data_IF_118665382003
#
_entry.id   IF_118665382003
#
_cell.length_a   1.000
_cell.length_b   1.000
_cell.length_c   1.000
_cell.angle_alpha   90.00
_cell.angle_beta   90.00
_cell.angle_gamma   90.00
#
_symmetry.space_group_name_H-M   'P 1'
#
loop_
_entity.id
_entity.type
_entity.pdbx_description
1 polymer ?
#
# COMPACT_ATOMS: atom_id res chain seq x y z
N UNK A 1 -8.66 -9.34 -32.79
CA UNK A 1 -7.65 -8.75 -32.64
C UNK A 1 -8.56 -7.47 -31.14
N UNK A 2 -7.83 -6.62 -30.36
CA UNK A 2 -8.27 -5.76 -29.68
C UNK A 2 -7.20 -5.58 -29.00
N UNK A 3 -6.67 -4.17 -29.47
CA UNK A 3 -5.80 -3.12 -28.68
C UNK A 3 -5.15 -4.04 -27.56
N UNK A 4 -3.44 -3.78 -27.87
CA UNK A 4 -2.72 -2.80 -27.95
C UNK A 4 -2.74 -1.82 -27.14
N UNK A 5 -2.83 -1.63 -26.08
CA UNK A 5 -2.39 -0.19 -24.75
C UNK A 5 -1.76 -0.91 -23.84
N UNK A 6 -2.33 -2.36 -23.11
CA UNK A 6 -1.57 -2.43 -21.72
C UNK A 6 0.14 -3.23 -21.18
N UNK A 7 0.89 -2.79 -22.65
CA UNK A 7 1.99 -3.14 -22.47
C UNK A 7 2.83 -2.31 -22.19
N UNK A 8 2.30 -1.68 -21.35
CA UNK A 8 3.18 -0.05 -20.93
C UNK A 8 3.24 0.07 -19.24
N UNK A 9 1.49 -0.37 -18.41
CA UNK A 9 1.50 -0.65 -17.48
C UNK A 9 2.50 -1.39 -16.55
N UNK A 10 2.75 -2.47 -16.65
CA UNK A 10 3.49 -3.52 -16.32
C UNK A 10 5.46 -2.83 -16.40
N UNK A 11 5.63 -2.38 -17.05
CA UNK A 11 7.30 -1.70 -16.94
C UNK A 11 7.22 -0.71 -15.87
N UNK A 12 6.34 -0.10 -15.83
CA UNK A 12 6.29 1.24 -14.53
C UNK A 12 6.49 0.27 -13.67
N UNK A 13 6.08 -0.32 -13.22
CA UNK A 13 5.59 -1.35 -11.84
C UNK A 13 7.06 -1.85 -11.65
N UNK A 14 7.58 -2.40 -12.54
CA UNK A 14 9.35 -3.49 -12.50
C UNK A 14 10.20 -1.65 -12.53
N UNK A 15 9.87 -0.70 -12.80
CA UNK A 15 10.54 0.24 -12.53
C UNK A 15 10.98 0.94 -10.87
N UNK A 16 9.63 0.70 -10.40
CA UNK A 16 8.99 1.30 -9.05
C UNK A 16 10.08 -0.17 -8.07
N UNK A 17 9.64 -1.51 -8.44
CA UNK A 17 10.12 -2.46 -7.91
C UNK A 17 12.08 -2.34 -8.11
N UNK A 18 12.57 -1.97 -9.46
CA UNK A 18 13.67 -2.06 -9.47
C UNK A 18 14.56 -1.33 -8.71
N UNK A 19 14.53 -0.21 -8.09
CA UNK A 19 15.45 1.11 -7.64
C UNK A 19 15.24 0.25 -6.43
N UNK A 20 14.49 -0.76 -5.78
CA UNK A 20 15.39 -1.45 -4.87
C UNK A 20 16.25 -2.24 -4.80
N UNK A 21 17.43 -1.93 -5.63
CA UNK A 21 18.53 -2.89 -6.47
C UNK A 21 19.43 -1.56 -6.10
N UNK A 22 19.44 -0.32 -6.18
CA UNK A 22 20.52 0.67 -6.00
C UNK A 22 21.04 0.90 -4.71
N UNK A 23 19.87 0.49 -3.77
CA UNK A 23 19.95 0.90 -2.22
C UNK A 23 20.99 -0.32 -1.74
N UNK A 24 20.87 -1.20 -2.30
CA UNK A 24 21.95 -2.55 -1.92
C UNK A 24 23.49 -2.51 -1.83
N UNK A 25 23.75 -1.63 -2.72
CA UNK A 25 25.26 -1.33 -2.70
C UNK A 25 25.62 -0.26 -2.09
N UNK A 26 24.92 0.61 -1.22
CA UNK A 26 25.22 1.20 -0.26
C UNK A 26 25.27 1.28 1.06
N UNK A 27 24.69 -0.56 1.55
CA UNK A 27 24.87 -0.61 2.50
C UNK A 27 25.92 -2.13 2.59
N UNK A 28 26.83 -2.28 1.86
CA UNK A 28 27.63 -2.90 2.32
C UNK A 28 28.93 -2.26 3.39
N UNK A 29 27.85 -2.64 4.68
CA UNK A 29 28.62 -2.61 6.24
C UNK A 29 28.91 -3.90 6.48
N UNK A 30 29.51 -5.00 6.39
CA UNK A 30 29.92 -6.48 6.89
C UNK A 30 29.49 -6.54 8.08
N UNK A 31 27.84 -6.78 8.87
CA UNK A 31 27.68 -7.14 9.75
C UNK A 31 26.01 -7.26 10.51
N UNK A 32 25.25 -6.78 9.42
CA UNK A 32 23.80 -6.70 9.78
C UNK A 32 23.30 -8.67 9.45
N UNK A 33 24.01 -9.87 10.62
CA UNK A 33 22.79 -10.56 10.36
C UNK A 33 21.21 -10.22 10.80
N UNK A 34 20.68 -10.33 9.24
CA UNK A 34 19.33 -10.35 9.43
C UNK A 34 18.94 -11.43 10.22
N UNK A 35 18.51 -11.58 10.78
CA UNK A 35 17.44 -12.71 11.73
C UNK A 35 15.65 -12.56 11.42
N UNK A 36 15.56 -13.58 10.35
CA UNK A 36 14.01 -13.88 9.71
C UNK A 36 13.00 -13.90 10.71
N UNK A 37 12.89 -13.08 11.22
CA UNK A 37 11.57 -13.17 12.16
C UNK A 37 10.41 -13.85 11.89
N UNK A 38 9.92 -14.81 11.79
CA UNK A 38 8.64 -15.66 11.73
C UNK A 38 7.70 -14.93 11.40
N UNK A 39 6.98 -15.33 10.62
CA UNK A 39 5.32 -13.58 10.42
C UNK A 39 4.58 -13.72 11.17
N UNK A 40 4.65 -15.08 12.08
CA UNK A 40 3.53 -14.59 13.44
C UNK A 40 4.11 -13.59 14.02
N UNK A 41 5.16 -13.27 14.34
CA UNK A 41 5.46 -12.27 15.35
C UNK A 41 5.03 -10.47 15.45
N UNK A 42 4.85 -10.10 14.01
CA UNK A 42 3.93 -9.00 13.68
C UNK A 42 2.71 -8.57 14.95
N UNK A 43 2.36 -9.41 15.14
CA UNK A 43 0.64 -9.53 16.11
C UNK A 43 0.67 -8.87 17.31
N UNK A 44 2.41 -8.78 17.92
CA UNK A 44 2.36 -8.51 19.35
C UNK A 44 3.27 -7.27 20.02
N UNK A 45 3.61 -6.53 18.22
CA UNK A 45 4.42 -5.47 18.86
C UNK A 45 3.92 -4.28 18.64
N UNK A 46 2.52 -4.08 18.71
CA UNK A 46 1.95 -2.58 18.46
C UNK A 46 1.16 -2.54 19.54
N UNK A 47 2.23 -2.11 20.78
CA UNK A 47 2.16 -1.52 22.24
C UNK A 47 2.65 0.02 21.63
N UNK A 48 1.20 0.55 21.84
CA UNK A 48 1.11 2.14 22.46
C UNK A 48 1.99 3.41 21.91
N UNK A 49 0.98 3.70 20.35
CA UNK A 49 1.60 5.17 20.20
C UNK A 49 0.15 5.58 20.02
N UNK A 50 0.13 6.46 20.99
CA UNK A 50 -1.12 7.83 21.38
C UNK A 50 -1.54 8.54 20.00
N UNK A 51 -1.00 7.94 18.59
CA UNK A 51 -1.45 8.74 17.78
C UNK A 51 -3.29 9.19 17.80
N UNK A 52 -3.38 10.51 17.39
CA UNK A 52 -4.55 11.09 17.60
C UNK A 52 -5.57 10.87 16.25
N UNK A 53 -5.46 9.15 16.17
CA UNK A 53 -6.19 8.51 15.02
C UNK A 53 -7.61 8.85 14.39
N UNK A 54 -8.64 9.59 15.71
CA UNK A 54 -9.55 9.62 15.98
C UNK A 54 -10.21 10.09 14.40
N UNK A 55 -10.38 9.82 13.72
CA UNK A 55 -11.61 9.98 12.20
C UNK A 55 -11.12 9.80 10.73
N UNK A 56 -10.00 9.03 10.28
CA UNK A 56 -9.19 8.64 9.27
C UNK A 56 -9.74 6.82 9.17
N UNK A 57 -9.84 6.78 7.74
CA UNK A 57 -10.40 5.42 7.44
C UNK A 57 -11.81 5.10 7.34
N UNK A 58 -12.17 4.03 7.02
CA UNK A 58 -13.39 3.69 6.42
C UNK A 58 -14.07 2.67 7.89
N UNK A 59 -15.17 2.47 7.93
CA UNK A 59 -15.59 1.37 8.89
C UNK A 59 -15.28 0.33 8.31
N UNK A 60 -15.17 -0.08 6.95
CA UNK A 60 -15.00 -1.24 6.01
C UNK A 60 -13.73 -1.03 5.13
N UNK A 61 -12.89 -1.76 4.68
CA UNK A 61 -11.87 -2.02 4.34
C UNK A 61 -11.67 -1.18 2.74
N UNK A 62 -13.11 -1.74 1.69
CA UNK A 62 -13.67 -0.83 0.91
C UNK A 62 -13.80 0.29 1.24
N UNK A 63 -14.94 1.07 2.01
CA UNK A 63 -14.62 2.39 2.15
C UNK A 63 -13.58 3.13 2.76
N UNK A 64 -12.63 2.34 3.21
CA UNK A 64 -10.40 3.10 3.13
C UNK A 64 -10.27 3.28 2.03
N UNK A 65 -10.20 2.22 1.13
CA UNK A 65 -9.93 2.38 -0.02
C UNK A 65 -10.53 3.45 -1.08
N UNK A 66 -12.22 3.71 -0.66
CA UNK A 66 -12.68 4.72 -1.85
C UNK A 66 -12.30 5.77 -1.39
N UNK A 67 -12.28 6.16 -0.20
CA UNK A 67 -11.72 7.46 0.51
C UNK A 67 -10.28 7.86 0.14
N UNK A 68 -9.34 6.73 0.25
CA UNK A 68 -8.20 6.62 -0.20
C UNK A 68 -7.72 7.53 -1.64
N UNK A 69 -8.69 6.54 -2.77
CA UNK A 69 -9.36 6.53 -3.92
C UNK A 69 -9.38 8.28 -4.44
N UNK A 70 -10.60 8.81 -3.57
CA UNK A 70 -11.01 10.37 -4.02
C UNK A 70 -10.15 11.27 -3.63
N UNK A 71 -9.15 11.01 -2.62
CA UNK A 71 -8.21 11.81 -2.38
C UNK A 71 -6.99 12.27 -3.40
N UNK A 72 -6.67 11.57 -3.64
CA UNK A 72 -6.01 10.69 -4.74
C UNK A 72 -6.12 11.55 -6.07
N UNK A 73 -8.02 11.36 -5.87
CA UNK A 73 -8.02 11.93 -7.49
C UNK A 73 -8.44 13.53 -7.72
N UNK A 74 -8.07 14.08 -6.48
CA UNK A 74 -8.17 15.35 -6.01
C UNK A 74 -6.72 15.94 -5.42
N UNK A 75 -5.82 14.70 -5.91
CA UNK A 75 -3.83 15.26 -6.39
C UNK A 75 -3.77 15.28 -4.33
N UNK A 76 -4.58 15.09 -3.50
CA UNK A 76 -4.40 15.85 -2.15
C UNK A 76 -3.69 14.56 -1.51
N UNK A 77 -2.28 14.92 -1.42
CA UNK A 77 -1.42 13.54 -0.94
C UNK A 77 -1.26 13.31 0.37
N UNK A 78 -1.56 14.99 0.98
CA UNK A 78 -1.69 14.81 2.99
C UNK A 78 -2.63 14.36 3.22
N UNK A 79 -4.29 14.36 2.41
CA UNK A 79 -5.53 13.64 2.81
C UNK A 79 -4.99 12.14 2.54
N UNK A 80 -4.76 12.16 1.69
CA UNK A 80 -4.25 10.64 0.69
C UNK A 80 -3.61 9.88 1.85
N UNK A 81 -2.45 10.26 2.83
CA UNK A 81 -1.22 9.34 3.49
C UNK A 81 -2.05 9.10 5.34
N UNK A 82 -3.16 10.57 5.51
CA UNK A 82 -3.77 10.04 6.42
C UNK A 82 -4.52 8.69 6.97
N UNK A 83 -4.68 7.84 5.39
CA UNK A 83 -5.64 6.64 5.14
C UNK A 83 -4.85 5.31 5.96
N UNK A 84 -3.13 5.55 5.65
CA UNK A 84 -1.91 4.80 6.17
C UNK A 84 -1.93 4.72 7.46
N UNK A 85 -0.94 3.90 7.99
CA UNK A 85 -0.45 3.48 9.42
C UNK A 85 0.19 4.75 9.56
N UNK A 86 0.68 5.01 10.89
CA UNK A 86 1.63 6.09 11.46
C UNK A 86 3.29 5.22 10.60
N UNK A 87 3.43 4.46 10.56
CA UNK A 87 4.89 3.98 10.78
C UNK A 87 5.45 3.78 9.01
N UNK A 88 4.40 3.98 8.69
CA UNK A 88 4.39 3.92 6.57
C UNK A 88 4.31 5.26 6.28
N UNK A 89 3.37 6.16 6.91
CA UNK A 89 2.80 7.17 6.42
C UNK A 89 3.26 8.44 5.53
N UNK A 90 4.88 8.62 6.55
CA UNK A 90 6.06 9.28 5.48
C UNK A 90 6.48 8.66 4.59
N UNK A 91 6.81 7.45 4.48
CA UNK A 91 7.42 7.03 3.13
C UNK A 91 5.98 6.43 2.00
N UNK A 92 4.61 6.19 2.16
CA UNK A 92 4.29 6.63 1.12
C UNK A 92 3.52 7.68 0.98
N UNK A 93 3.76 8.66 1.73
CA UNK A 93 3.55 10.25 1.40
C UNK A 93 4.86 10.51 0.33
N UNK A 94 5.94 10.04 0.53
CA UNK A 94 7.29 10.15 -0.38
C UNK A 94 6.24 10.02 -1.96
N UNK A 95 6.33 8.27 -1.41
CA UNK A 95 5.98 7.55 -3.06
C UNK A 95 4.89 7.96 -3.85
N UNK A 96 3.77 8.23 -2.86
CA UNK A 96 2.47 9.16 -3.80
C UNK A 96 2.84 10.17 -4.89
N UNK A 97 3.67 11.37 -3.71
CA UNK A 97 4.49 12.89 -4.23
C UNK A 97 5.45 12.03 -5.93
N UNK A 98 6.29 11.23 -6.02
CA UNK A 98 7.16 10.95 -6.73
C UNK A 98 6.46 10.72 -7.91
N UNK A 99 4.68 9.53 -7.75
CA UNK A 99 4.08 9.14 -8.39
C UNK A 99 3.19 10.65 -9.10
N UNK A 100 2.54 11.23 -8.13
CA UNK A 100 2.64 12.69 -8.78
C UNK A 100 3.05 13.34 -9.86
N UNK A 101 4.50 13.45 -9.32
CA UNK A 101 5.58 14.17 -10.12
C UNK A 101 5.33 13.19 -11.92
N UNK A 102 5.46 12.09 -11.81
CA UNK A 102 5.65 11.23 -12.71
C UNK A 102 4.25 10.78 -13.37
N UNK A 103 3.02 11.94 -13.33
CA UNK A 103 1.83 11.34 -13.88
C UNK A 103 0.93 10.36 -13.41
N UNK A 104 1.85 9.30 -12.52
CA UNK A 104 1.25 7.96 -12.54
C UNK A 104 -0.08 8.04 -11.49
N UNK A 105 -0.38 8.88 -10.63
CA UNK A 105 -1.83 8.59 -10.10
C UNK A 105 -2.78 7.95 -10.08
N UNK A 106 -3.22 8.68 -11.39
CA UNK A 106 -4.51 8.26 -12.68
C UNK A 106 -4.49 6.63 -12.82
N UNK A 107 -2.84 6.01 -12.96
CA UNK A 107 -2.78 4.96 -13.29
C UNK A 107 -3.10 4.23 -11.62
N UNK A 108 -2.37 4.37 -10.91
CA UNK A 108 -2.57 3.80 -8.86
C UNK A 108 -4.16 4.25 -8.90
N UNK A 109 -5.07 5.03 -9.24
CA UNK A 109 -6.56 5.23 -9.40
C UNK A 109 -6.91 4.64 -9.81
N UNK A 110 -7.03 3.62 -10.75
CA UNK A 110 -7.67 3.10 -11.75
C UNK A 110 -7.68 1.91 -11.11
N UNK A 111 -5.68 1.21 -11.07
CA UNK A 111 -5.83 0.01 -10.24
C UNK A 111 -6.65 -0.41 -9.00
N UNK A 112 -6.88 0.97 -8.17
CA UNK A 112 -7.36 1.05 -6.97
C UNK A 112 -9.14 0.25 -6.78
N UNK A 113 -9.35 1.10 -8.27
CA UNK A 113 -10.63 1.12 -8.19
C UNK A 113 -11.34 -0.01 -9.07
N UNK A 114 -10.31 -0.72 -9.33
CA UNK A 114 -10.89 -2.35 -10.18
C UNK A 114 -9.82 -3.24 -9.45
N UNK A 115 -9.55 -3.47 -7.93
CA UNK A 115 -9.68 -4.33 -7.38
C UNK A 115 -10.76 -5.15 -6.76
N UNK A 116 -10.55 -6.32 -7.00
CA UNK A 116 -10.95 -7.58 -6.49
C UNK A 116 -10.86 -7.60 -5.08
N UNK A 117 -12.29 -8.46 -4.44
CA UNK A 117 -12.77 -8.67 -3.69
C UNK A 117 -11.22 -9.43 -2.96
N UNK A 118 -11.33 -8.55 -2.10
CA UNK A 118 -10.17 -9.39 -0.72
C UNK A 118 -10.73 -9.93 0.04
N UNK A 119 -9.93 -10.74 0.92
CA UNK A 119 -10.09 -11.73 2.27
C UNK A 119 -10.00 -11.15 3.32
N UNK A 120 -10.68 -11.54 4.62
CA UNK A 120 -10.74 -10.80 5.83
C UNK A 120 -9.34 -12.51 6.17
N UNK A 121 -7.87 -12.24 7.28
CA UNK A 121 -6.96 -12.89 7.05
C UNK A 121 -7.58 -13.10 8.75
N UNK A 122 -8.00 -12.23 9.82
CA UNK A 122 -8.94 -12.39 11.15
C UNK A 122 -9.46 -11.50 11.09
N UNK A 123 -10.05 -11.01 12.67
CA UNK A 123 -10.68 -9.94 12.94
C UNK A 123 -10.57 -8.92 12.68
N UNK A 124 -9.03 -8.24 12.32
CA UNK A 124 -8.26 -6.64 12.74
C UNK A 124 -7.30 -6.71 11.39
N UNK A 125 -7.46 -7.67 10.29
CA UNK A 125 -6.60 -7.52 9.29
C UNK A 125 -7.51 -8.16 7.37
N UNK A 126 -6.89 -7.42 6.80
CA UNK A 126 -7.85 -7.78 5.53
C UNK A 126 -6.43 -7.23 4.40
N UNK A 127 -6.60 -8.40 3.46
CA UNK A 127 -5.85 -8.07 2.46
C UNK A 127 -6.31 -8.65 1.05
N UNK A 128 -6.45 -7.50 0.20
CA UNK A 128 -6.70 -7.44 -1.37
C UNK A 128 -5.04 -8.29 -1.85
N UNK A 129 -5.50 -8.91 -3.39
CA UNK A 129 -5.33 -9.26 -4.11
C UNK A 129 -4.99 -8.98 -5.39
N UNK A 130 -3.67 -8.59 -5.89
CA UNK A 130 -3.85 -7.66 -7.35
C UNK A 130 -3.76 -8.77 -7.93
N UNK A 131 -4.21 -9.32 -8.94
CA UNK A 131 -4.06 -10.47 -9.56
C UNK A 131 -3.50 -10.04 -10.97
N UNK A 132 -2.84 -10.29 -11.96
CA UNK A 132 -2.85 -10.29 -13.11
C UNK A 132 -3.61 -10.74 -14.38
N UNK A 133 -3.47 -10.37 -15.90
CA UNK A 133 -4.47 -10.99 -16.86
C UNK A 133 -4.41 -12.96 -16.56
N UNK A 134 -3.07 -13.05 -16.28
CA UNK A 134 -3.10 -14.95 -15.57
C UNK A 134 -3.52 -15.48 -15.02
N UNK A 135 -4.20 -14.72 -13.81
CA UNK A 135 -4.43 -14.79 -12.43
C UNK A 135 -3.34 -14.96 -11.45
N UNK A 136 -2.29 -14.71 -11.80
CA UNK A 136 -1.27 -14.49 -10.94
C UNK A 136 -1.10 -13.36 -9.98
N UNK A 137 -0.68 -13.33 -8.52
CA UNK A 137 -0.89 -12.52 -7.74
C UNK A 137 0.58 -11.70 -8.31
N UNK A 138 0.54 -10.36 -8.07
CA UNK A 138 1.52 -9.60 -8.57
C UNK A 138 1.66 -8.41 -7.34
N UNK A 139 0.86 -8.15 -6.62
CA UNK A 139 0.93 -7.06 -5.24
C UNK A 139 -0.39 -7.57 -4.28
N UNK A 140 -0.05 -7.03 -3.11
CA UNK A 140 -0.92 -7.25 -2.15
C UNK A 140 -1.26 -5.99 -1.15
N UNK A 141 -3.02 -5.87 -0.91
CA UNK A 141 -3.30 -4.43 -0.01
C UNK A 141 -3.39 -4.86 0.99
N UNK A 142 -2.58 -4.50 2.20
CA UNK A 142 -2.82 -4.84 3.38
C UNK A 142 -3.42 -3.80 4.29
N UNK A 143 -4.62 -4.35 5.16
CA UNK A 143 -5.47 -2.77 5.90
C UNK A 143 -5.59 -3.73 7.39
N UNK A 144 -5.78 -3.16 8.03
CA UNK A 144 -5.22 -3.15 9.26
C UNK A 144 -6.65 -2.81 10.04
N UNK A 145 -7.36 -2.76 11.18
CA UNK A 145 -8.41 -2.60 12.22
C UNK A 145 -7.57 -1.76 13.18
N UNK A 146 -7.96 -0.32 13.46
CA UNK A 146 -7.43 0.16 14.67
C UNK A 146 -8.72 -0.47 15.93
N UNK A 147 -8.24 0.25 17.42
CA UNK A 147 -8.93 0.06 18.24
C UNK A 147 -10.44 0.93 18.04
N UNK A 148 -10.55 2.20 17.31
CA UNK A 148 -11.96 2.51 17.20
C UNK A 148 -12.61 1.55 15.80
N UNK A 149 -12.11 0.92 15.48
CA UNK A 149 -13.08 -0.31 14.34
C UNK A 149 -12.97 0.29 13.09
N UNK A 150 -11.62 1.48 12.91
CA UNK A 150 -11.68 1.87 11.40
C UNK A 150 -10.78 1.21 10.84
N UNK A 151 -10.67 1.20 9.69
CA UNK A 151 -9.66 0.54 8.84
C UNK A 151 -8.73 1.37 8.30
N UNK A 152 -6.98 0.86 7.98
CA UNK A 152 -6.19 2.04 7.78
C UNK A 152 -5.18 0.76 6.99
N UNK A 153 -4.69 1.45 5.60
CA UNK A 153 -3.65 0.50 4.85
C UNK A 153 -2.26 0.66 5.63
N UNK A 154 -1.81 -0.73 5.45
CA UNK A 154 -0.53 -1.14 6.46
C UNK A 154 0.34 -1.31 5.20
N UNK A 155 0.30 -1.58 4.09
CA UNK A 155 0.96 -2.38 2.85
C UNK A 155 0.18 -1.56 1.62
N UNK A 156 0.90 -1.42 0.59
CA UNK A 156 0.53 -1.09 -1.16
C UNK A 156 1.27 -1.16 -1.85
#
# INVERSE_FOLDING_TARGET
MKSRSFLRAGIVFILILGLGWTGIWFLGRPGASVEIKNPETISSEIEDDSDNFSGYGGKTPNETIKLLVAALEKENITLASKYFVPEIREAESEDLNKLSGANLLADLVSSLKNLEDGRLLNSSYYRYEVRDETGQSVAEIDLVKNKAGLWKISSL
#
